data_IF_373070048813
#
_entry.id   IF_373070048813
#
_cell.length_a   1.000
_cell.length_b   1.000
_cell.length_c   1.000
_cell.angle_alpha   90.00
_cell.angle_beta   90.00
_cell.angle_gamma   90.00
#
_symmetry.space_group_name_H-M   'P 1'
#
loop_
_entity.id
_entity.type
_entity.pdbx_description
1 polymer ?
#
# COMPACT_ATOMS: atom_id res chain seq x y z
N UNK A 1 7.55 30.61 2.45
CA UNK A 1 6.58 29.63 2.95
C UNK A 1 8.44 28.50 4.16
N UNK A 2 7.61 27.95 4.88
CA UNK A 2 8.88 27.07 5.58
C UNK A 2 9.24 26.09 4.78
N UNK A 3 10.35 25.70 4.84
CA UNK A 3 10.54 24.83 4.41
C UNK A 3 10.47 23.61 5.12
N UNK A 4 11.05 23.40 6.22
CA UNK A 4 10.68 21.87 6.69
C UNK A 4 9.05 21.60 6.61
N UNK A 5 8.33 22.67 7.18
CA UNK A 5 6.54 22.50 7.25
C UNK A 5 6.43 22.27 5.83
N UNK A 6 6.75 22.31 4.62
CA UNK A 6 6.45 21.56 3.38
C UNK A 6 7.51 20.55 3.07
N UNK A 7 8.00 20.18 3.47
CA UNK A 7 8.47 18.67 3.37
C UNK A 7 7.46 17.40 4.41
N UNK A 8 7.37 18.17 5.84
CA UNK A 8 6.34 17.52 6.79
C UNK A 8 5.30 17.32 5.64
N UNK A 9 4.67 18.01 5.29
CA UNK A 9 3.16 17.86 4.47
C UNK A 9 3.44 16.99 3.60
N UNK A 10 4.69 17.07 2.94
CA UNK A 10 4.71 15.98 1.27
C UNK A 10 4.90 14.47 1.87
N UNK A 11 5.88 14.32 3.07
CA UNK A 11 5.83 13.25 3.65
C UNK A 11 4.40 12.49 4.72
N UNK A 12 3.72 13.45 4.97
CA UNK A 12 2.26 13.53 5.06
C UNK A 12 1.41 12.76 4.38
N UNK A 13 1.68 13.43 3.04
CA UNK A 13 0.55 13.27 1.80
C UNK A 13 0.75 12.16 0.90
N UNK A 14 2.09 11.61 0.99
CA UNK A 14 2.59 10.50 0.34
C UNK A 14 2.02 9.55 0.40
N UNK A 15 1.52 8.25 -0.66
CA UNK A 15 1.10 7.12 -0.49
C UNK A 15 2.40 6.26 -0.61
N UNK A 16 3.51 6.34 -0.91
CA UNK A 16 4.90 5.53 -0.96
C UNK A 16 5.91 6.55 -0.56
N UNK A 17 7.10 6.15 0.17
CA UNK A 17 8.07 6.90 0.79
C UNK A 17 8.61 7.35 -0.63
N UNK A 18 9.56 8.84 -0.70
CA UNK A 18 9.97 9.65 -1.15
C UNK A 18 11.21 9.61 -0.84
N UNK A 19 12.01 9.25 -1.98
CA UNK A 19 13.37 9.72 -1.98
C UNK A 19 13.95 11.28 -1.86
N UNK A 20 15.38 11.68 -1.59
CA UNK A 20 15.48 12.68 -1.49
C UNK A 20 15.05 13.42 -2.57
N UNK A 21 16.06 12.95 -3.86
CA UNK A 21 15.73 13.38 -5.73
C UNK A 21 14.10 13.58 -5.68
N UNK A 22 12.91 13.28 -5.52
CA UNK A 22 11.84 13.50 -5.83
C UNK A 22 11.31 14.23 -5.09
N UNK A 23 11.50 14.20 -3.41
CA UNK A 23 11.71 15.92 -2.65
C UNK A 23 11.83 16.52 -3.16
N UNK A 24 13.04 17.11 -3.77
CA UNK A 24 13.95 18.12 -4.41
C UNK A 24 13.04 18.75 -5.13
N UNK A 25 13.21 17.53 -6.20
CA UNK A 25 12.30 17.76 -7.65
C UNK A 25 10.67 18.27 -7.32
N UNK A 26 9.91 17.78 -6.80
CA UNK A 26 8.66 18.07 -6.25
C UNK A 26 8.68 19.84 -5.44
N UNK A 27 9.83 19.77 -4.25
CA UNK A 27 9.56 21.30 -3.44
C UNK A 27 10.15 22.19 -4.55
N UNK A 28 10.51 22.03 -5.17
CA UNK A 28 11.98 22.84 -5.53
C UNK A 28 12.94 23.87 -4.89
N UNK A 29 13.04 22.58 -3.89
CA UNK A 29 14.34 22.91 -2.61
C UNK A 29 15.64 22.54 -3.35
N UNK A 30 17.00 23.03 -2.70
CA UNK A 30 18.05 22.24 -2.95
C UNK A 30 18.07 20.96 -2.03
N UNK A 31 19.18 20.18 -2.50
CA UNK A 31 19.22 18.83 -1.48
C UNK A 31 19.70 19.00 -0.23
N UNK A 32 20.59 20.48 -0.01
CA UNK A 32 20.99 20.54 1.59
C UNK A 32 19.62 21.37 1.95
N UNK A 33 18.91 21.57 1.52
CA UNK A 33 17.44 22.46 2.09
C UNK A 33 16.67 21.26 3.02
N UNK A 34 16.56 20.22 1.85
CA UNK A 34 15.47 18.52 1.91
C UNK A 34 16.21 17.97 3.24
N UNK A 35 17.56 18.01 2.99
CA UNK A 35 18.56 17.23 4.08
C UNK A 35 17.86 17.48 5.52
N UNK A 36 18.37 18.85 5.84
CA UNK A 36 17.98 19.64 6.86
C UNK A 36 16.75 19.65 7.72
N UNK A 37 15.82 19.80 6.41
CA UNK A 37 14.18 19.67 7.18
C UNK A 37 14.29 18.00 7.36
N UNK A 38 14.61 17.42 6.72
CA UNK A 38 14.17 15.81 7.23
C UNK A 38 15.19 15.56 8.26
N UNK A 39 16.24 16.47 8.91
CA UNK A 39 16.73 16.09 9.62
C UNK A 39 16.23 16.72 11.34
N UNK A 40 15.59 17.94 10.73
CA UNK A 40 14.75 18.25 11.69
C UNK A 40 13.14 17.39 11.87
N UNK A 41 12.60 16.94 10.81
CA UNK A 41 11.53 16.16 11.50
C UNK A 41 11.98 15.12 11.98
N UNK A 42 13.10 14.50 11.61
CA UNK A 42 13.53 13.40 12.52
C UNK A 42 13.49 13.63 14.31
N UNK A 43 14.27 14.00 14.55
CA UNK A 43 14.40 15.09 16.29
C UNK A 43 13.05 15.05 16.29
N UNK A 44 12.07 16.02 15.70
CA UNK A 44 10.77 16.23 16.09
C UNK A 44 9.87 14.68 16.33
N UNK A 45 10.23 14.15 15.86
CA UNK A 45 8.86 12.70 15.64
C UNK A 45 9.90 11.65 16.12
N UNK A 46 11.01 11.73 16.75
CA UNK A 46 11.69 10.99 18.14
C UNK A 46 11.00 11.05 19.25
N UNK A 47 10.71 12.13 19.75
CA UNK A 47 9.81 12.89 20.83
C UNK A 47 8.71 11.70 21.14
N UNK A 48 8.55 10.83 22.03
CA UNK A 48 7.15 10.17 23.07
C UNK A 48 6.37 10.83 22.72
N UNK A 49 6.04 12.33 22.63
CA UNK A 49 4.39 12.66 22.83
C UNK A 49 4.26 13.23 21.17
N UNK A 50 4.68 12.45 20.64
CA UNK A 50 4.10 11.83 19.21
C UNK A 50 4.16 10.54 18.95
N UNK A 51 2.62 10.80 18.41
CA UNK A 51 2.32 8.94 17.67
C UNK A 51 2.62 8.43 16.42
N UNK A 52 3.07 9.68 15.71
CA UNK A 52 4.04 9.19 14.46
C UNK A 52 5.28 9.25 14.35
N UNK A 53 5.96 9.06 13.62
CA UNK A 53 7.39 8.70 13.21
C UNK A 53 7.72 9.00 12.15
N UNK A 54 8.95 9.65 11.72
CA UNK A 54 9.84 9.14 10.42
C UNK A 54 10.38 7.87 10.09
N UNK A 55 9.55 7.04 8.92
CA UNK A 55 10.05 6.32 8.21
C UNK A 55 11.58 6.05 7.30
N UNK A 56 12.49 5.57 7.08
CA UNK A 56 13.34 5.87 6.63
C UNK A 56 13.85 4.81 5.16
N UNK A 57 13.33 3.51 5.26
CA UNK A 57 13.22 2.21 4.52
C UNK A 57 12.68 2.46 2.83
N UNK A 58 13.91 2.84 2.32
CA UNK A 58 13.00 2.56 0.63
C UNK A 58 13.08 4.32 0.58
N UNK A 59 12.76 5.27 1.01
CA UNK A 59 12.87 6.25 1.00
C UNK A 59 12.69 7.00 2.52
N UNK A 60 11.87 8.21 2.44
CA UNK A 60 11.15 9.16 3.39
C UNK A 60 9.72 9.12 3.91
N UNK A 61 8.74 9.15 4.74
CA UNK A 61 7.80 8.87 4.65
C UNK A 61 7.05 9.33 6.60
N UNK A 62 6.53 10.07 6.69
CA UNK A 62 5.44 9.73 8.15
C UNK A 62 4.41 8.42 8.20
N UNK A 63 4.79 8.06 9.14
CA UNK A 63 3.68 6.85 9.76
C UNK A 63 3.45 6.80 10.90
N UNK A 64 2.62 6.50 11.25
CA UNK A 64 1.97 5.76 12.57
C UNK A 64 3.26 5.01 13.68
N UNK A 65 3.43 5.21 14.87
CA UNK A 65 4.41 4.42 15.76
C UNK A 65 3.68 3.05 15.81
N UNK A 66 4.71 2.14 15.91
CA UNK A 66 4.33 0.66 16.33
C UNK A 66 3.28 0.62 17.35
N UNK A 67 3.38 1.20 18.42
CA UNK A 67 2.74 1.03 19.89
C UNK A 67 1.25 2.23 19.20
N UNK A 68 1.03 2.99 18.45
CA UNK A 68 -0.58 3.21 18.43
C UNK A 68 -0.95 2.18 16.95
N UNK A 69 -0.18 1.68 16.59
CA UNK A 69 -0.72 0.95 14.81
C UNK A 69 -1.91 -0.22 15.70
N UNK A 70 -2.15 -0.49 16.35
CA UNK A 70 -3.58 -1.48 17.00
C UNK A 70 -4.49 -0.67 17.23
N UNK A 71 -4.73 0.20 18.11
CA UNK A 71 -5.28 1.51 17.93
C UNK A 71 -6.12 2.57 16.77
N UNK A 72 -5.24 2.41 15.83
CA UNK A 72 -5.53 3.26 14.12
C UNK A 72 -6.20 2.47 13.43
N UNK A 73 -5.88 0.99 13.58
CA UNK A 73 -6.32 -0.25 12.75
C UNK A 73 -7.20 0.24 11.95
N UNK A 74 -8.49 0.51 12.26
CA UNK A 74 -9.83 0.86 11.54
C UNK A 74 -9.85 1.83 11.07
N UNK A 75 -8.60 3.12 11.42
CA UNK A 75 -8.87 4.42 10.25
C UNK A 75 -7.89 4.03 9.17
N UNK A 76 -7.31 3.05 8.86
CA UNK A 76 -6.31 2.78 8.06
C UNK A 76 -6.88 2.91 6.95
N UNK A 77 -7.05 3.13 5.58
CA UNK A 77 -7.02 2.76 4.23
C UNK A 77 -7.27 1.67 3.59
N UNK A 78 -8.16 0.63 2.90
CA UNK A 78 -8.56 -0.91 3.25
C UNK A 78 -8.99 -1.14 4.15
N UNK A 79 -9.09 -0.72 5.37
CA UNK A 79 -9.51 -1.00 6.94
C UNK A 79 -10.73 -2.60 6.95
N UNK A 80 -11.55 -2.04 5.70
CA UNK A 80 -12.41 -2.97 5.55
C UNK A 80 -12.31 -4.01 4.55
N UNK A 81 -11.08 -4.20 4.22
CA UNK A 81 -10.39 -6.01 3.62
C UNK A 81 -10.20 -6.51 5.30
N UNK A 82 -10.16 -7.87 5.39
CA UNK A 82 -9.86 -8.71 6.17
C UNK A 82 -8.19 -9.13 5.78
N UNK A 83 -7.49 -9.70 6.96
CA UNK A 83 -6.03 -10.26 6.22
C UNK A 83 -6.04 -10.98 5.00
N UNK A 84 -7.25 -12.06 5.64
CA UNK A 84 -7.65 -13.22 4.61
C UNK A 84 -8.21 -12.71 2.94
N UNK A 85 -9.13 -11.78 2.74
CA UNK A 85 -9.16 -10.96 1.96
C UNK A 85 -8.32 -10.41 0.84
N UNK A 86 -7.21 -9.60 1.56
CA UNK A 86 -6.16 -9.21 1.48
C UNK A 86 -5.03 -10.23 0.64
N UNK A 87 -5.09 -11.49 1.01
CA UNK A 87 -3.74 -12.09 0.58
C UNK A 87 -4.57 -12.84 0.15
N UNK A 88 -5.68 -13.64 -0.57
CA UNK A 88 -6.21 -13.96 -1.80
C UNK A 88 -6.16 -13.10 -2.46
N UNK A 89 -6.46 -12.07 -2.96
CA UNK A 89 -6.76 -10.76 -3.67
C UNK A 89 -4.90 -10.21 -4.20
N UNK A 90 -4.29 -10.15 -3.50
CA UNK A 90 -3.06 -9.80 -4.08
C UNK A 90 -2.14 -11.27 -4.31
N UNK A 91 -2.73 -12.84 -3.72
CA UNK A 91 -2.27 -13.72 -5.11
C UNK A 91 -2.89 -13.41 -6.41
N UNK A 92 -4.27 -13.28 -6.41
CA UNK A 92 -4.61 -13.21 -7.77
C UNK A 92 -4.40 -12.12 -8.30
N UNK A 93 -3.85 -11.24 -7.69
CA UNK A 93 -3.42 -9.98 -8.72
C UNK A 93 -1.80 -10.37 -9.17
N UNK A 94 -1.16 -11.20 -8.86
CA UNK A 94 0.30 -11.52 -8.94
C UNK A 94 0.01 -12.46 -9.88
N UNK A 95 -0.62 -13.44 -10.09
CA UNK A 95 -1.04 -14.91 -10.82
C UNK A 95 -1.72 -14.72 -11.68
N UNK A 96 -2.79 -13.73 -11.47
CA UNK A 96 -3.59 -13.26 -12.81
C UNK A 96 -3.74 -13.89 -14.43
N UNK A 97 -4.27 -14.44 -14.95
CA UNK A 97 -5.39 -15.57 -14.94
C UNK A 97 -5.01 -16.68 -13.98
N UNK A 98 -5.59 -17.20 -12.83
CA UNK A 98 -5.04 -18.05 -12.26
C UNK A 98 -6.96 -18.86 -11.73
N UNK A 99 -7.13 -20.10 -11.62
CA UNK A 99 -7.84 -20.66 -11.22
C UNK A 99 -7.88 -20.67 -9.86
N UNK A 100 -9.43 -20.95 -9.62
CA UNK A 100 -9.42 -21.16 -8.00
C UNK A 100 -9.16 -22.28 -6.98
N UNK A 101 -8.97 -23.38 -7.79
CA UNK A 101 -8.62 -24.46 -7.31
C UNK A 101 -6.94 -24.53 -6.99
N UNK A 102 -6.35 -23.69 -7.66
CA UNK A 102 -4.60 -23.11 -8.05
C UNK A 102 -4.67 -21.97 -6.70
N UNK A 103 -5.29 -21.58 -6.32
CA UNK A 103 -5.31 -20.42 -5.08
C UNK A 103 -5.60 -21.16 -3.68
N UNK A 104 -6.89 -22.08 -3.73
CA UNK A 104 -7.05 -22.99 -2.69
C UNK A 104 -5.61 -23.99 -2.18
N UNK A 105 -4.84 -24.57 -3.08
CA UNK A 105 -3.78 -25.64 -2.83
C UNK A 105 -2.87 -24.57 -1.98
N UNK A 106 -2.59 -22.85 -2.35
CA UNK A 106 -1.97 -22.03 -2.08
C UNK A 106 -2.26 -21.53 -0.48
N UNK A 107 -3.84 -21.63 -0.39
CA UNK A 107 -4.06 -20.56 0.98
C UNK A 107 -5.24 -21.99 1.37
N UNK A 108 -5.59 -22.30 1.16
CA UNK A 108 -6.61 -23.88 1.58
C UNK A 108 -8.32 -23.20 1.42
N UNK A 109 -9.52 -24.15 1.79
CA UNK A 109 -10.55 -24.20 1.32
C UNK A 109 -11.22 -23.07 1.64
N UNK A 110 -10.85 -22.09 2.73
CA UNK A 110 -11.33 -20.50 2.89
C UNK A 110 -11.35 -19.68 1.59
N UNK A 111 -10.85 -20.24 0.90
CA UNK A 111 -10.28 -19.15 -0.50
C UNK A 111 -11.63 -19.07 -1.07
N UNK A 112 -12.48 -19.89 -1.20
CA UNK A 112 -14.09 -19.94 -1.49
C UNK A 112 -15.25 -18.84 -0.94
N UNK A 113 -14.82 -19.06 -0.02
CA UNK A 113 -15.37 -17.61 0.86
C UNK A 113 -15.13 -16.46 0.34
N UNK A 114 -13.26 -15.94 0.25
CA UNK A 114 -13.29 -14.50 -0.13
C UNK A 114 -13.13 -14.40 -1.45
N UNK A 115 -12.61 -15.11 -2.47
CA UNK A 115 -13.22 -15.12 -3.79
C UNK A 115 -14.67 -14.64 -3.76
N UNK A 116 -15.95 -15.48 -3.49
CA UNK A 116 -17.12 -14.63 -3.45
C UNK A 116 -17.32 -13.36 -3.23
N UNK A 117 -16.86 -13.32 -1.55
CA UNK A 117 -16.65 -11.63 -1.32
C UNK A 117 -16.08 -10.58 -1.83
N UNK A 118 -14.87 -11.09 -2.51
CA UNK A 118 -14.16 -10.30 -3.71
C UNK A 118 -14.82 -10.27 -4.58
N UNK A 119 -15.31 -10.96 -5.47
CA UNK A 119 -16.44 -10.40 -6.48
C UNK A 119 -17.17 -9.79 -6.26
N UNK A 120 -18.07 -10.31 -5.52
CA UNK A 120 -18.92 -9.40 -5.07
C UNK A 120 -19.13 -8.15 -4.44
N UNK A 121 -18.02 -7.48 -4.02
CA UNK A 121 -17.33 -6.29 -4.24
C UNK A 121 -16.77 -5.29 -5.37
N UNK A 122 -16.76 -6.67 -6.38
CA UNK A 122 -16.14 -6.00 -7.48
C UNK A 122 -14.89 -5.73 -7.76
N UNK A 123 -13.86 -6.14 -6.98
CA UNK A 123 -12.25 -6.68 -7.27
C UNK A 123 -12.02 -7.57 -7.84
N UNK A 124 -12.61 -8.39 -8.05
CA UNK A 124 -12.16 -9.68 -9.29
C UNK A 124 -13.19 -10.21 -9.87
N UNK A 125 -13.07 -10.67 -11.35
CA UNK A 125 -14.14 -10.92 -12.04
C UNK A 125 -13.20 -12.42 -12.45
N UNK A 126 -14.46 -13.15 -12.74
CA UNK A 126 -14.25 -14.55 -13.46
C UNK A 126 -14.60 -14.84 -14.78
N UNK A 127 -13.87 -15.64 -15.23
CA UNK A 127 -13.87 -15.36 -16.95
C UNK A 127 -13.68 -17.00 -17.33
N UNK A 128 -14.53 -17.84 -18.19
CA UNK A 128 -14.82 -18.86 -18.79
C UNK A 128 -13.56 -18.83 -18.76
N UNK A 129 -12.85 -20.07 -18.86
CA UNK A 129 -11.43 -20.56 -20.26
C UNK A 129 -11.16 -22.15 -20.09
N UNK A 130 -12.18 -21.91 -21.11
CA UNK A 130 -12.70 -23.59 -21.30
C UNK A 130 -12.91 -24.04 -20.20
N UNK A 131 -12.82 -25.56 -19.57
CA UNK A 131 -13.38 -26.07 -18.88
C UNK A 131 -13.52 -25.09 -17.23
N UNK A 132 -12.62 -24.42 -16.97
CA UNK A 132 -12.54 -23.90 -15.82
C UNK A 132 -12.78 -22.01 -15.99
N UNK A 133 -13.26 -21.77 -14.68
CA UNK A 133 -13.33 -20.21 -14.08
C UNK A 133 -11.77 -19.87 -13.77
N UNK A 134 -11.03 -18.60 -14.43
CA UNK A 134 -10.27 -17.89 -14.81
C UNK A 134 -10.51 -16.87 -13.78
N UNK A 135 -9.38 -16.49 -12.31
CA UNK A 135 -9.83 -15.29 -11.30
C UNK A 135 -8.74 -14.63 -11.82
N UNK A 136 -9.14 -12.67 -12.53
CA UNK A 136 -8.55 -11.71 -12.44
C UNK A 136 -9.08 -10.37 -11.64
N UNK A 137 -8.20 -9.45 -11.73
CA UNK A 137 -8.58 -8.06 -10.91
C UNK A 137 -9.51 -7.53 -11.76
N UNK A 138 -10.01 -6.04 -11.32
CA UNK A 138 -11.22 -5.62 -12.35
C UNK A 138 -10.28 -4.36 -12.12
N UNK A 139 -10.58 -3.22 -13.24
CA UNK A 139 -10.44 -1.62 -12.95
C UNK A 139 -11.24 -1.17 -11.63
N UNK A 140 -12.42 -1.85 -11.28
CA UNK A 140 -12.46 -1.50 -9.82
C UNK A 140 -11.13 -1.57 -8.56
N UNK A 141 -10.33 -3.00 -8.99
CA UNK A 141 -9.03 -3.02 -7.63
C UNK A 141 -8.22 -2.39 -8.12
N UNK A 142 -7.92 -1.70 -9.51
CA UNK A 142 -6.84 -0.48 -9.67
C UNK A 142 -7.08 0.78 -9.29
N UNK A 143 -8.17 1.31 -9.33
CA UNK A 143 -8.88 2.44 -8.80
C UNK A 143 -8.58 2.38 -7.05
N UNK A 144 -8.93 1.36 -6.31
CA UNK A 144 -9.16 1.45 -4.83
C UNK A 144 -7.63 1.01 -4.26
N UNK A 145 -6.29 0.83 -5.27
CA UNK A 145 -5.52 0.46 -4.32
C UNK A 145 -4.74 1.17 -5.21
N UNK A 146 -4.99 2.42 -6.19
CA UNK A 146 -3.65 2.97 -6.86
C UNK A 146 -2.88 2.27 -7.56
N UNK A 147 -2.75 1.31 -8.07
CA UNK A 147 -1.59 0.05 -8.81
C UNK A 147 -2.40 -0.16 -9.64
N UNK A 148 -1.72 -0.45 -10.79
CA UNK A 148 -2.24 -2.06 -11.90
C UNK A 148 -1.41 -3.11 -11.35
N UNK A 149 -2.00 -4.01 -11.31
CA UNK A 149 -1.67 -5.55 -11.43
C UNK A 149 -0.53 -6.12 -11.56
N UNK A 150 0.07 -5.44 -12.99
CA UNK A 150 1.63 -5.35 -13.54
C UNK A 150 2.57 -4.32 -12.59
N UNK A 151 1.91 -3.07 -12.15
CA UNK A 151 3.10 -2.97 -11.26
C UNK A 151 3.47 -3.68 -9.89
N UNK A 152 2.17 -4.19 -9.20
CA UNK A 152 2.31 -5.38 -8.68
C UNK A 152 3.14 -6.18 -8.82
N UNK A 153 3.23 -7.32 -9.59
CA UNK A 153 4.47 -7.92 -10.31
C UNK A 153 6.11 -7.63 -10.42
N UNK A 154 6.12 -6.22 -10.54
CA UNK A 154 7.16 -5.76 -10.77
C UNK A 154 8.02 -5.78 -9.40
N UNK A 155 7.51 -4.94 -8.35
CA UNK A 155 7.64 -4.66 -7.06
C UNK A 155 7.80 -6.19 -6.14
N UNK A 156 7.39 -6.95 -6.66
CA UNK A 156 7.52 -8.11 -5.64
C UNK A 156 8.92 -9.34 -6.36
N UNK A 157 9.42 -8.83 -7.26
CA UNK A 157 10.82 -9.39 -7.94
C UNK A 157 12.40 -8.52 -7.24
#
# INVERSE_FOLDING_TARGET
>A
MNKTALIEAMLFTTMNPLAIEELEKISRLGKKDVVEAIDALKKKYEDESHGIRLFEAGGYKLVVKQEYMQSVSNLTPHADLSRGLLRVLSVIAYYQPISQADIVKVIGNRTYEYVRELTTRGFVKKEKKSRTQALSTTKHFEEYFGARAEEIKKMAK
#
